data_IF_420254024062
#
_entry.id   IF_420254024062
#
_cell.length_a   1.000
_cell.length_b   1.000
_cell.length_c   1.000
_cell.angle_alpha   90.00
_cell.angle_beta   90.00
_cell.angle_gamma   90.00
#
_symmetry.space_group_name_H-M   'P 1'
#
loop_
_entity.id
_entity.type
_entity.pdbx_description
1 polymer ?
#
# COMPACT_ATOMS: atom_id res chain seq x y z
N UNK A 1 -5.33 49.05 -24.44
CA UNK A 1 -5.08 48.61 -25.16
C UNK A 1 -6.17 47.21 -24.82
N UNK A 2 -6.91 46.79 -26.04
CA UNK A 2 -7.89 45.69 -25.74
C UNK A 2 -7.32 44.54 -26.27
N UNK A 3 -7.58 43.70 -25.50
CA UNK A 3 -7.18 41.90 -25.61
C UNK A 3 -7.91 41.36 -26.17
N UNK A 4 -7.52 41.03 -27.28
CA UNK A 4 -8.35 40.28 -28.61
C UNK A 4 -9.04 38.77 -27.88
N UNK A 5 -9.88 39.20 -28.20
CA UNK A 5 -11.25 37.91 -27.59
C UNK A 5 -10.68 36.67 -27.92
N UNK A 6 -9.83 36.57 -28.86
CA UNK A 6 -9.29 35.06 -28.80
C UNK A 6 -8.58 34.62 -28.01
N UNK A 7 -7.51 35.71 -27.05
CA UNK A 7 -6.56 35.69 -26.22
C UNK A 7 -7.26 35.42 -24.75
N UNK A 8 -8.26 35.98 -24.98
CA UNK A 8 -9.41 35.48 -23.49
C UNK A 8 -10.06 33.74 -23.69
N UNK A 9 -10.28 33.68 -24.84
CA UNK A 9 -10.64 32.55 -25.00
C UNK A 9 -9.40 30.93 -24.96
N UNK A 10 -8.34 31.54 -25.58
CA UNK A 10 -7.33 30.59 -25.24
C UNK A 10 -6.77 30.78 -23.22
N UNK A 11 -6.83 31.66 -22.50
CA UNK A 11 -6.70 31.65 -21.33
C UNK A 11 -7.75 30.84 -20.60
N UNK A 12 -9.14 31.18 -21.50
CA UNK A 12 -10.10 30.21 -20.42
C UNK A 12 -9.96 28.41 -20.32
N UNK A 13 -9.43 28.21 -21.65
CA UNK A 13 -9.31 26.89 -21.92
C UNK A 13 -7.94 26.23 -21.45
N UNK A 14 -6.87 27.14 -21.25
CA UNK A 14 -5.36 26.58 -20.17
C UNK A 14 -6.09 26.66 -18.94
N UNK A 15 -6.94 27.58 -18.58
CA UNK A 15 -7.42 27.67 -17.30
C UNK A 15 -8.35 26.38 -16.37
N UNK A 16 -8.96 26.01 -17.49
CA UNK A 16 -9.82 24.59 -17.63
C UNK A 16 -9.00 23.41 -17.44
N UNK A 17 -7.54 23.56 -18.54
CA UNK A 17 -6.52 21.98 -18.16
C UNK A 17 -6.10 22.41 -17.07
N UNK A 18 -5.62 23.24 -16.22
CA UNK A 18 -4.92 22.46 -15.20
C UNK A 18 -6.03 22.51 -14.05
N UNK A 19 -7.42 22.58 -14.44
CA UNK A 19 -8.23 21.95 -13.53
C UNK A 19 -8.37 20.31 -13.35
N UNK A 20 -8.17 19.76 -14.85
CA UNK A 20 -8.21 18.08 -14.81
C UNK A 20 -7.21 17.80 -13.39
N UNK A 21 -8.43 16.72 -12.95
CA UNK A 21 -7.60 15.91 -11.98
C UNK A 21 -6.50 15.71 -12.50
N UNK A 22 -5.65 15.14 -11.62
CA UNK A 22 -4.63 14.40 -12.18
C UNK A 22 -4.68 12.78 -11.50
N UNK A 23 -5.28 12.35 -12.63
CA UNK A 23 -5.97 10.35 -12.86
C UNK A 23 -4.26 9.68 -12.28
N UNK A 24 -3.97 9.96 -11.22
CA UNK A 24 -2.98 9.51 -10.30
C UNK A 24 -3.49 7.61 -10.40
N UNK A 25 -3.09 6.25 -11.09
CA UNK A 25 -3.47 5.13 -10.85
C UNK A 25 -2.41 4.58 -10.20
N UNK A 26 -2.24 4.94 -9.00
CA UNK A 26 -1.76 4.15 -7.60
C UNK A 26 -2.78 2.55 -8.07
N UNK A 27 -1.65 1.79 -8.20
CA UNK A 27 -2.24 0.62 -8.26
C UNK A 27 -2.35 -0.20 -6.18
N UNK A 28 -4.27 -0.20 -6.43
CA UNK A 28 -4.23 -0.28 -5.27
C UNK A 28 -4.02 -1.54 -4.41
N UNK A 29 -3.27 -1.75 -4.17
CA UNK A 29 -2.90 -2.99 -3.78
C UNK A 29 -3.28 -3.60 -2.04
N UNK A 30 -4.06 -4.65 -1.58
CA UNK A 30 -4.00 -4.82 -0.49
C UNK A 30 -2.89 -4.57 0.26
N UNK A 31 -2.70 -4.24 1.66
CA UNK A 31 -1.72 -4.10 2.25
C UNK A 31 -0.73 -5.26 2.88
N UNK A 32 0.52 -5.45 2.74
CA UNK A 32 1.39 -6.50 2.50
C UNK A 32 1.54 -7.12 1.62
N UNK A 33 1.05 -7.30 0.55
CA UNK A 33 1.32 -8.01 -0.78
C UNK A 33 2.07 -7.05 -1.22
N UNK A 34 3.57 -8.30 -1.87
CA UNK A 34 4.26 -7.91 -2.67
C UNK A 34 3.76 -8.06 -4.26
N UNK A 35 4.89 -7.04 -4.72
CA UNK A 35 4.44 -6.57 -6.54
C UNK A 35 4.36 -8.21 -7.27
N UNK A 36 5.18 -9.06 -6.94
CA UNK A 36 5.30 -10.31 -7.48
C UNK A 36 4.03 -11.39 -7.79
N UNK A 37 3.20 -11.20 -6.52
CA UNK A 37 2.38 -11.17 -6.11
C UNK A 37 0.95 -10.83 -6.32
N UNK A 38 1.05 -9.39 -6.95
CA UNK A 38 0.07 -8.52 -7.17
C UNK A 38 -1.35 -8.94 -7.92
N UNK A 39 -0.94 -9.94 -9.01
CA UNK A 39 -1.88 -10.35 -9.71
C UNK A 39 -2.98 -11.40 -9.09
N UNK A 40 -2.53 -11.56 -7.94
CA UNK A 40 -3.40 -12.65 -7.58
C UNK A 40 -4.60 -11.90 -6.57
N UNK A 41 -4.36 -10.59 -6.68
CA UNK A 41 -4.99 -9.78 -5.73
C UNK A 41 -5.43 -8.27 -6.40
N UNK A 42 -6.97 -9.45 -6.78
CA UNK A 42 -7.95 -8.07 -7.80
C UNK A 42 -9.13 -7.43 -6.59
N UNK A 43 -8.92 -5.96 -6.43
CA UNK A 43 -10.10 -5.60 -6.31
C UNK A 43 -11.25 -5.99 -6.57
N UNK A 44 -12.64 -6.38 -5.82
CA UNK A 44 -13.62 -6.79 -6.05
C UNK A 44 -13.97 -7.93 -6.51
N UNK A 45 -12.80 -9.09 -6.72
CA UNK A 45 -13.29 -10.06 -7.31
C UNK A 45 -12.72 -11.32 -5.94
N UNK A 46 -13.60 -12.26 -6.33
CA UNK A 46 -13.31 -13.60 -5.46
C UNK A 46 -12.06 -13.92 -5.57
N UNK A 47 -11.25 -14.00 -4.39
CA UNK A 47 -9.82 -14.28 -4.38
C UNK A 47 -9.48 -15.92 -3.67
N UNK A 48 -8.76 -16.30 -4.39
CA UNK A 48 -8.51 -17.71 -4.20
C UNK A 48 -7.04 -17.89 -3.60
N UNK A 49 -7.06 -19.00 -2.57
CA UNK A 49 -5.78 -18.72 -1.33
C UNK A 49 -5.12 -19.20 -2.51
N UNK A 50 -3.49 -19.28 -2.32
CA UNK A 50 -2.46 -19.72 -3.73
C UNK A 50 -2.06 -20.67 -3.32
N UNK A 51 -2.79 -21.11 -2.63
CA UNK A 51 -2.31 -23.23 -2.48
C UNK A 51 -3.54 -23.74 -3.11
N UNK A 52 -4.50 -22.55 -3.74
CA UNK A 52 -5.74 -23.24 -4.70
C UNK A 52 -6.98 -24.16 -3.48
N UNK A 53 -6.49 -23.72 -2.04
CA UNK A 53 -7.56 -24.87 -1.13
C UNK A 53 -9.00 -24.40 -1.47
N UNK A 54 -9.55 -23.11 -1.32
CA UNK A 54 -10.59 -22.59 -1.03
C UNK A 54 -10.50 -21.18 -1.46
N UNK A 55 -12.02 -20.51 -1.99
CA UNK A 55 -12.15 -19.19 -2.86
C UNK A 55 -13.18 -18.60 -1.83
N UNK A 56 -12.16 -17.18 -1.02
CA UNK A 56 -13.32 -16.65 -0.49
C UNK A 56 -13.68 -15.55 -1.24
N UNK A 57 -14.68 -14.90 -0.25
CA UNK A 57 -14.87 -13.34 -1.17
C UNK A 57 -13.79 -12.03 -0.56
N UNK A 58 -14.01 -10.65 -1.66
CA UNK A 58 -12.92 -9.98 -1.01
C UNK A 58 -12.56 -9.57 0.17
N UNK A 59 -13.75 -9.42 0.71
CA UNK A 59 -13.57 -8.69 1.85
C UNK A 59 -12.81 -9.91 3.08
N UNK A 60 -12.66 -10.63 3.03
CA UNK A 60 -12.16 -11.82 3.97
C UNK A 60 -10.47 -11.40 3.88
N UNK A 61 -9.76 -10.66 2.59
CA UNK A 61 -8.66 -9.96 2.71
C UNK A 61 -8.21 -9.43 3.71
N UNK A 62 -7.41 -9.83 4.44
CA UNK A 62 -6.99 -8.96 5.42
C UNK A 62 -8.52 -8.44 6.49
N UNK A 63 -8.87 -9.18 6.77
CA UNK A 63 -10.25 -8.95 7.64
C UNK A 63 -9.93 -9.64 9.45
N UNK A 64 -8.57 -9.94 9.59
CA UNK A 64 -7.73 -10.29 11.18
C UNK A 64 -8.47 -12.09 11.22
N UNK A 65 -8.68 -12.56 10.64
CA UNK A 65 -9.11 -13.75 10.78
C UNK A 65 -7.95 -15.14 9.45
N UNK A 66 -7.64 -16.10 9.88
CA UNK A 66 -7.02 -17.18 8.50
C UNK A 66 -7.79 -17.84 8.24
N UNK A 67 -8.34 -17.66 7.48
CA UNK A 67 -9.42 -18.77 6.22
C UNK A 67 -8.46 -19.82 5.35
N UNK A 68 -7.19 -18.99 4.43
CA UNK A 68 -6.62 -19.99 4.11
C UNK A 68 -5.56 -20.54 4.61
N UNK A 69 -5.02 -22.09 4.05
CA UNK A 69 -4.20 -22.64 4.92
C UNK A 69 -2.74 -22.50 4.87
N UNK A 70 -2.85 -21.88 3.82
CA UNK A 70 -1.31 -20.98 3.56
C UNK A 70 -1.19 -19.72 3.83
N UNK A 71 -2.19 -18.99 4.38
CA UNK A 71 -2.07 -17.79 4.98
C UNK A 71 -2.31 -16.74 3.82
N UNK A 72 -2.38 -16.96 2.47
CA UNK A 72 -2.72 -15.81 1.90
C UNK A 72 -3.76 -14.57 1.87
N UNK A 73 -4.77 -15.19 2.39
CA UNK A 73 -6.01 -13.67 2.75
C UNK A 73 -5.33 -12.93 3.73
N UNK A 74 -3.69 -13.40 4.18
CA UNK A 74 -3.97 -12.10 5.81
C UNK A 74 -2.06 -11.77 5.57
N UNK A 75 -2.29 -10.77 4.35
CA UNK A 75 -0.94 -10.75 3.76
C UNK A 75 -0.65 -9.46 4.77
N UNK A 76 -1.57 -8.33 5.10
CA UNK A 76 -1.08 -7.42 5.97
C UNK A 76 -1.73 -7.16 7.53
N UNK A 77 -1.38 -8.75 7.89
CA UNK A 77 -2.45 -8.46 9.38
C UNK A 77 -1.33 -9.94 9.89
N UNK A 78 -1.49 -9.77 11.56
CA UNK A 78 -0.78 -11.17 12.22
C UNK A 78 -1.64 -12.51 12.45
N UNK A 79 -2.68 -12.66 11.81
CA UNK A 79 -3.69 -13.34 11.92
C UNK A 79 -3.09 -14.85 11.89
N UNK A 80 -2.21 -15.37 10.41
CA UNK A 80 -2.17 -16.48 10.30
C UNK A 80 -0.64 -16.73 10.73
N UNK A 81 -0.28 -17.95 11.12
CA UNK A 81 1.39 -18.02 12.32
C UNK A 81 2.15 -18.54 10.70
N UNK A 82 1.68 -18.86 9.85
CA UNK A 82 2.53 -18.98 8.36
C UNK A 82 2.92 -18.11 7.51
N UNK A 83 1.83 -16.66 7.98
CA UNK A 83 1.97 -15.75 7.25
C UNK A 83 3.09 -14.81 6.57
N UNK A 84 3.26 -14.37 5.81
CA UNK A 84 4.36 -13.28 5.35
C UNK A 84 3.78 -12.02 4.87
N UNK A 85 4.36 -10.81 5.60
CA UNK A 85 4.33 -9.56 5.71
C UNK A 85 5.00 -8.86 4.82
N UNK A 86 5.08 -8.34 3.41
CA UNK A 86 6.20 -7.10 2.66
C UNK A 86 5.73 -6.28 2.90
N UNK A 87 6.87 -5.22 2.87
CA UNK A 87 7.05 -4.30 3.61
C UNK A 87 8.02 -3.74 1.84
N UNK A 88 7.67 -2.73 1.47
CA UNK A 88 8.30 -1.65 0.73
C UNK A 88 8.44 -0.26 1.00
N UNK A 89 9.64 -0.06 1.69
CA UNK A 89 10.35 1.37 1.11
C UNK A 89 10.48 2.02 0.07
N UNK A 90 10.61 3.45 0.44
CA UNK A 90 10.60 3.87 -1.35
C UNK A 90 12.28 4.00 -1.36
N UNK A 91 12.87 4.25 -0.56
CA UNK A 91 13.99 4.53 -0.66
C UNK A 91 15.32 2.89 0.10
N UNK A 92 14.77 1.86 0.19
CA UNK A 92 15.35 0.97 0.39
C UNK A 92 14.84 -0.42 -0.21
N UNK A 93 15.48 -1.36 0.15
CA UNK A 93 15.32 -3.04 -0.68
C UNK A 93 14.06 -3.61 0.26
N UNK A 94 13.36 -3.89 -0.57
CA UNK A 94 11.47 -4.81 0.10
C UNK A 94 12.33 -6.55 0.81
N UNK A 95 11.70 -6.15 2.12
CA UNK A 95 11.47 -6.99 3.08
C UNK A 95 10.12 -8.05 2.94
N UNK A 96 10.55 -9.32 3.06
CA UNK A 96 9.57 -9.91 4.22
C UNK A 96 9.36 -10.70 5.21
N UNK A 97 8.76 -9.89 6.26
CA UNK A 97 8.56 -10.37 7.34
C UNK A 97 7.78 -11.41 8.05
N UNK A 98 7.89 -12.41 9.12
CA UNK A 98 7.06 -13.14 9.43
C UNK A 98 5.72 -12.27 10.29
N UNK A 99 4.48 -12.46 9.80
CA UNK A 99 3.42 -12.11 9.77
C UNK A 99 3.38 -11.61 11.71
N UNK A 100 3.63 -12.76 12.27
CA UNK A 100 3.68 -12.28 13.92
C UNK A 100 4.49 -10.94 14.22
N UNK A 101 4.81 -10.07 13.42
CA UNK A 101 5.66 -8.92 13.70
C UNK A 101 4.97 -7.77 13.05
N UNK A 102 3.20 -8.03 12.71
CA UNK A 102 2.55 -6.88 12.29
C UNK A 102 1.69 -6.46 13.39
N UNK A 103 1.59 -5.38 13.48
CA UNK A 103 1.67 -4.27 14.60
C UNK A 103 1.48 -5.14 15.96
N UNK A 104 2.77 -5.01 15.93
CA UNK A 104 2.88 -6.18 17.41
C UNK A 104 3.36 -5.33 18.63
N UNK A 105 3.23 -3.70 18.11
CA UNK A 105 4.00 -2.80 19.15
C UNK A 105 5.13 -2.38 19.06
N UNK A 106 5.92 -3.39 18.46
CA UNK A 106 7.47 -3.41 18.48
C UNK A 106 8.20 -3.06 17.46
N UNK A 107 8.59 -1.44 16.92
CA UNK A 107 9.39 -1.77 15.55
C UNK A 107 10.17 -2.55 16.00
N UNK A 108 10.62 -3.55 15.22
CA UNK A 108 12.17 -4.54 14.87
C UNK A 108 12.88 -3.27 14.59
N UNK A 109 14.18 -3.55 15.17
CA UNK A 109 15.07 -2.74 14.76
C UNK A 109 15.66 -2.98 13.53
N UNK A 110 14.96 -3.50 12.53
CA UNK A 110 15.45 -3.22 10.59
C UNK A 110 16.31 -1.55 11.15
N UNK A 111 17.52 -1.97 11.06
CA UNK A 111 17.96 -0.32 10.84
C UNK A 111 18.46 -0.63 10.16
N UNK A 112 17.36 0.25 9.25
CA UNK A 112 17.89 1.94 8.64
C UNK A 112 17.42 3.14 9.08
N UNK A 113 18.47 4.06 9.23
CA UNK A 113 18.25 5.41 10.47
C UNK A 113 17.27 6.16 9.17
N UNK A 114 16.02 6.67 10.17
CA UNK A 114 15.13 7.36 9.14
C UNK A 114 15.37 8.75 10.14
N UNK A 115 16.72 9.40 9.18
CA UNK A 115 17.06 10.82 9.74
C UNK A 115 16.18 11.72 9.98
N UNK A 116 15.57 12.18 10.54
CA UNK A 116 14.47 13.83 10.69
C UNK A 116 15.08 14.77 9.99
N UNK A 117 14.69 14.81 8.79
CA UNK A 117 15.41 15.98 7.68
C UNK A 117 14.15 16.74 6.55
N UNK A 118 13.14 17.02 7.12
CA UNK A 118 12.92 18.16 6.59
C UNK A 118 11.72 17.86 5.24
N UNK A 119 10.91 18.27 5.30
CA UNK A 119 9.35 18.83 4.33
C UNK A 119 9.72 18.13 2.94
N UNK A 120 8.40 17.21 2.45
CA UNK A 120 8.11 17.50 1.01
C UNK A 120 6.99 15.78 1.18
N UNK A 121 5.46 16.50 1.34
CA UNK A 121 4.41 15.58 0.67
C UNK A 121 4.48 14.26 -0.26
N UNK A 122 5.40 13.34 -0.06
CA UNK A 122 5.50 12.24 -0.95
C UNK A 122 5.65 10.80 -0.13
N UNK A 123 5.23 10.76 1.15
CA UNK A 123 4.96 9.52 1.72
C UNK A 123 3.53 8.76 2.34
N UNK A 124 2.75 8.49 1.08
CA UNK A 124 1.46 7.37 1.25
C UNK A 124 2.29 6.09 1.49
N UNK A 125 1.87 5.69 2.69
CA UNK A 125 1.63 4.15 3.16
C UNK A 125 3.03 4.01 4.20
N UNK A 126 2.51 3.74 5.66
CA UNK A 126 3.02 3.24 6.72
C UNK A 126 4.46 4.26 7.33
N UNK A 127 4.09 5.14 8.02
CA UNK A 127 4.99 5.00 9.12
C UNK A 127 4.49 5.28 10.25
N UNK A 128 4.21 4.13 10.95
CA UNK A 128 3.74 4.35 12.69
C UNK A 128 4.29 5.04 13.36
N UNK A 129 4.06 6.00 14.22
CA UNK A 129 4.86 6.66 15.04
C UNK A 129 4.54 6.02 16.54
N UNK A 130 5.81 5.83 17.45
CA UNK A 130 6.16 5.34 18.82
C UNK A 130 5.89 3.56 19.01
N UNK A 131 6.81 3.16 18.68
CA UNK A 131 6.47 1.49 19.41
C UNK A 131 8.23 1.49 19.48
N UNK A 132 8.29 0.38 20.94
CA UNK A 132 9.47 0.17 21.91
C UNK A 132 10.61 -0.72 21.27
N UNK A 133 11.64 -0.63 20.88
CA UNK A 133 12.60 -1.54 19.85
C UNK A 133 12.65 -2.88 20.72
N UNK A 134 12.90 -4.18 20.06
CA UNK A 134 13.16 -5.36 20.28
C UNK A 134 14.83 -5.40 19.84
N UNK A 135 15.80 -5.59 20.69
CA UNK A 135 17.42 -6.15 20.34
C UNK A 135 17.01 -7.51 19.95
#
# INVERSE_FOLDING_TARGET
MPFSENMRRSMLVMLLLMFLPSVHFCLELPRGVSLAKSAFYQIGKPFNCLDGSIVLPPHKINDNYCDCADGSDEPGTPACNNGVFHCRDVQYKSVSLRSAFVNDGICGQFHFRVHFVLISALSSCWLWPHGRSRS
#
